data_IF_805158163049
#
_entry.id   IF_805158163049
#
_cell.length_a   1.000
_cell.length_b   1.000
_cell.length_c   1.000
_cell.angle_alpha   90.00
_cell.angle_beta   90.00
_cell.angle_gamma   90.00
#
_symmetry.space_group_name_H-M   'P 1'
#
loop_
_entity.id
_entity.type
_entity.pdbx_description
1 polymer ?
#
# COMPACT_ATOMS: atom_id res chain seq x y z
N UNK A 1 4.36 -22.71 5.09
CA UNK A 1 3.96 -21.54 6.26
C UNK A 1 3.32 -22.75 7.37
N UNK A 2 4.37 -22.52 8.49
CA UNK A 2 4.39 -22.89 10.35
C UNK A 2 2.70 -22.94 10.51
N UNK A 3 2.54 -23.88 10.96
CA UNK A 3 0.87 -23.87 11.48
C UNK A 3 1.09 -23.19 12.36
N UNK A 4 1.97 -22.66 13.19
CA UNK A 4 1.74 -21.84 14.67
C UNK A 4 1.52 -19.97 14.15
N UNK A 5 1.37 -19.88 12.50
CA UNK A 5 1.59 -18.34 12.14
C UNK A 5 -0.27 -18.00 12.05
N UNK A 6 -0.99 -19.20 12.17
CA UNK A 6 -2.66 -19.00 12.45
C UNK A 6 -2.78 -17.65 11.11
N UNK A 7 -3.03 -18.37 10.30
CA UNK A 7 -3.55 -18.09 8.51
C UNK A 7 -4.84 -17.80 8.85
N UNK A 8 -5.68 -16.53 8.64
CA UNK A 8 -6.89 -16.22 8.38
C UNK A 8 -7.21 -15.99 7.48
N UNK A 9 -7.17 -15.49 6.69
CA UNK A 9 -7.10 -15.49 5.08
C UNK A 9 -6.25 -14.57 4.44
N UNK A 10 -6.10 -15.29 3.25
CA UNK A 10 -5.48 -15.19 1.63
C UNK A 10 -6.21 -14.28 1.15
N UNK A 11 -6.18 -13.00 0.64
CA UNK A 11 -6.45 -11.86 -0.12
C UNK A 11 -5.52 -11.52 -1.60
N UNK A 12 -6.20 -11.38 -2.61
CA UNK A 12 -5.39 -10.55 -3.55
C UNK A 12 -6.03 -8.92 -3.52
N UNK A 13 -4.64 -8.14 -3.60
CA UNK A 13 -5.15 -6.67 -3.39
C UNK A 13 -4.32 -5.99 -4.04
N UNK A 14 -5.08 -5.23 -5.02
CA UNK A 14 -4.63 -4.86 -5.97
C UNK A 14 -3.48 -5.86 -6.88
N UNK A 15 -1.85 -5.20 -6.98
CA UNK A 15 -1.28 -5.70 -7.36
C UNK A 15 -0.09 -6.93 -6.91
N UNK A 16 -0.77 -7.30 -5.07
CA UNK A 16 0.04 -7.81 -4.10
C UNK A 16 -1.04 -8.80 -3.31
N UNK A 17 -0.52 -10.16 -2.98
CA UNK A 17 -0.83 -11.35 -2.17
C UNK A 17 -0.77 -10.72 -0.76
N UNK A 18 -1.76 -10.73 -0.39
CA UNK A 18 -2.11 -10.34 1.29
C UNK A 18 -2.22 -11.60 1.86
N UNK A 19 -1.33 -12.08 2.86
CA UNK A 19 -1.69 -13.01 4.14
C UNK A 19 -1.88 -12.36 5.66
N UNK A 20 -2.83 -12.56 6.16
CA UNK A 20 -3.81 -12.09 7.29
C UNK A 20 -3.50 -13.37 8.52
N UNK A 21 -2.73 -12.87 9.11
CA UNK A 21 -2.16 -14.00 10.65
C UNK A 21 -2.58 -13.21 11.37
N UNK A 22 -2.78 -14.01 12.69
CA UNK A 22 -2.62 -13.66 14.02
C UNK A 22 -1.52 -13.82 14.79
N UNK A 23 -0.40 -14.31 14.08
CA UNK A 23 0.84 -14.41 15.03
C UNK A 23 1.65 -14.15 14.15
N UNK A 24 2.14 -12.13 14.13
CA UNK A 24 2.89 -11.92 13.34
C UNK A 24 3.92 -12.25 14.00
N UNK A 25 4.49 -11.90 14.80
CA UNK A 25 5.80 -11.83 15.81
C UNK A 25 6.74 -13.00 15.10
N UNK A 26 5.94 -13.85 15.06
CA UNK A 26 6.16 -15.58 14.57
C UNK A 26 7.81 -15.26 13.27
N UNK A 27 6.37 -14.92 12.42
CA UNK A 27 7.27 -14.51 11.17
C UNK A 27 8.21 -13.27 10.98
N UNK A 28 8.12 -12.55 11.93
CA UNK A 28 9.08 -11.50 11.91
C UNK A 28 10.65 -12.09 12.22
N UNK A 29 10.21 -12.61 13.04
CA UNK A 29 11.74 -14.09 13.57
C UNK A 29 11.88 -15.16 12.42
N UNK A 30 10.93 -15.76 11.17
CA UNK A 30 11.06 -16.31 10.37
C UNK A 30 11.15 -15.74 8.91
N UNK A 31 11.91 -14.73 8.72
CA UNK A 31 11.29 -14.12 7.70
C UNK A 31 11.81 -14.84 6.38
N UNK A 32 12.69 -15.91 6.63
CA UNK A 32 12.94 -16.67 5.51
C UNK A 32 11.93 -17.44 4.67
N UNK A 33 10.66 -17.54 5.88
CA UNK A 33 9.36 -18.39 5.15
C UNK A 33 8.71 -17.28 3.98
N UNK A 34 8.72 -16.35 4.18
CA UNK A 34 8.17 -15.30 3.17
C UNK A 34 8.93 -15.31 1.87
N UNK A 35 10.44 -15.49 2.23
CA UNK A 35 11.56 -15.44 0.54
C UNK A 35 11.01 -16.95 0.11
N UNK A 36 10.81 -17.82 0.92
CA UNK A 36 10.73 -19.25 0.11
C UNK A 36 9.39 -19.02 -0.73
N UNK A 37 8.70 -18.63 -0.62
CA UNK A 37 7.03 -18.09 -0.69
C UNK A 37 6.88 -17.36 -2.32
N UNK A 38 7.85 -16.35 -1.82
CA UNK A 38 7.72 -15.96 -2.93
C UNK A 38 8.50 -15.68 -4.51
N UNK A 39 9.56 -16.77 -3.78
CA UNK A 39 10.77 -17.59 -5.33
C UNK A 39 9.35 -18.85 -5.51
N UNK A 40 8.70 -19.60 -4.82
CA UNK A 40 8.12 -20.31 -5.74
C UNK A 40 6.95 -19.91 -5.99
N UNK A 41 6.05 -18.80 -6.11
CA UNK A 41 4.87 -18.19 -6.65
C UNK A 41 5.35 -17.10 -7.29
N UNK A 42 6.43 -16.50 -7.57
CA UNK A 42 6.86 -15.42 -8.16
C UNK A 42 6.02 -14.21 -8.34
N UNK A 43 5.03 -14.48 -7.34
CA UNK A 43 4.76 -12.95 -6.77
C UNK A 43 4.41 -11.89 -5.24
N UNK A 44 4.58 -11.11 -5.63
CA UNK A 44 4.54 -9.92 -4.36
C UNK A 44 3.67 -10.18 -3.56
N UNK A 45 4.38 -11.02 -2.24
CA UNK A 45 3.33 -10.94 -1.16
C UNK A 45 3.88 -10.20 0.25
N UNK A 46 2.55 -9.60 0.83
CA UNK A 46 2.53 -8.76 1.93
C UNK A 46 1.59 -9.63 3.16
N UNK A 47 2.82 -9.86 3.73
CA UNK A 47 2.10 -10.03 5.62
C UNK A 47 1.10 -9.35 5.96
N UNK A 48 0.83 -9.78 6.91
CA UNK A 48 -0.50 -8.59 7.22
C UNK A 48 -1.34 -8.79 8.88
N UNK A 49 -1.30 -8.45 10.27
CA UNK A 49 -1.81 -8.72 10.69
C UNK A 49 -3.36 -8.54 10.95
N UNK A 50 -3.65 -9.80 11.46
CA UNK A 50 -5.57 -9.95 10.88
C UNK A 50 -6.01 -8.66 11.64
N UNK A 51 -6.88 -7.82 11.22
CA UNK A 51 -8.15 -6.86 12.06
C UNK A 51 -8.43 -7.49 13.20
N UNK A 52 -8.92 -8.81 13.90
CA UNK A 52 -9.34 -8.73 15.04
C UNK A 52 -7.98 -8.63 16.27
N UNK A 53 -6.77 -8.56 15.63
CA UNK A 53 -5.69 -8.43 16.69
C UNK A 53 -4.92 -7.29 17.12
N UNK A 54 -5.43 -6.21 16.00
CA UNK A 54 -4.93 -4.82 15.93
C UNK A 54 -5.73 -4.13 17.34
N UNK A 55 -4.72 -3.39 18.02
CA UNK A 55 -5.01 -2.57 18.86
C UNK A 55 -5.92 -1.44 18.35
N UNK A 56 -7.12 -0.81 19.08
CA UNK A 56 -7.90 0.49 18.76
C UNK A 56 -6.87 1.23 18.43
N UNK A 57 -6.88 2.32 17.50
CA UNK A 57 -5.79 3.08 17.10
C UNK A 57 -5.38 4.46 18.20
N UNK A 58 -6.41 4.74 19.24
CA UNK A 58 -6.66 5.10 20.13
C UNK A 58 -5.20 5.03 21.23
N UNK A 59 -5.49 3.42 21.86
CA UNK A 59 -4.67 2.66 22.23
C UNK A 59 -3.28 2.80 21.37
N UNK A 60 -3.49 2.65 20.54
CA UNK A 60 -1.72 2.29 19.51
C UNK A 60 -1.03 3.53 19.61
N UNK A 61 -1.74 4.55 19.30
CA UNK A 61 -1.25 5.97 19.40
C UNK A 61 -0.63 5.88 20.39
N UNK A 62 -0.95 5.69 21.38
CA UNK A 62 -0.73 6.19 22.98
C UNK A 62 0.46 5.54 23.14
N UNK A 63 0.68 3.92 23.13
CA UNK A 63 1.17 2.91 22.73
C UNK A 63 2.71 2.94 22.37
N UNK A 64 2.64 3.93 21.13
CA UNK A 64 3.65 4.31 19.84
C UNK A 64 4.63 5.83 20.25
N UNK A 65 3.31 6.57 20.87
CA UNK A 65 4.12 7.83 21.99
C UNK A 65 5.26 7.37 22.93
N UNK A 66 4.76 6.05 23.82
CA UNK A 66 5.59 5.72 24.90
C UNK A 66 6.85 4.93 24.17
N UNK A 67 6.79 4.19 23.40
CA UNK A 67 8.05 3.44 22.67
C UNK A 67 8.90 4.06 21.95
N UNK A 68 8.43 5.02 21.46
CA UNK A 68 9.36 5.97 20.61
C UNK A 68 10.01 7.04 21.57
N UNK A 69 11.21 7.18 21.32
CA UNK A 69 11.69 8.32 22.44
C UNK A 69 11.10 9.94 22.12
N UNK A 70 11.06 10.71 22.82
CA UNK A 70 10.77 11.84 22.74
C UNK A 70 11.27 12.72 21.59
N UNK A 71 12.67 12.40 21.98
CA UNK A 71 13.84 13.43 20.99
C UNK A 71 13.94 12.68 19.45
N UNK A 72 12.82 11.76 18.65
CA UNK A 72 12.48 11.75 17.98
C UNK A 72 11.20 12.98 17.28
N UNK A 73 10.96 13.10 17.83
CA UNK A 73 9.93 14.07 17.67
C UNK A 73 8.76 14.08 16.81
N UNK A 74 8.00 13.33 17.60
CA UNK A 74 6.75 12.86 16.44
C UNK A 74 5.85 13.89 16.15
N UNK A 75 5.17 14.08 14.92
CA UNK A 75 4.98 15.46 14.12
C UNK A 75 2.94 14.75 13.99
N UNK A 76 2.83 13.22 13.53
CA UNK A 76 1.96 13.11 13.04
C UNK A 76 1.37 11.57 13.49
N UNK A 77 0.86 11.01 13.40
CA UNK A 77 0.31 9.52 13.59
C UNK A 77 -0.97 8.94 12.46
N UNK A 78 -0.71 8.63 11.78
CA UNK A 78 -2.15 8.13 10.63
C UNK A 78 -2.02 6.67 10.46
N UNK A 79 -3.04 6.85 10.80
CA UNK A 79 -3.45 5.21 10.62
C UNK A 79 -3.97 4.89 9.11
N UNK A 80 -3.51 3.43 8.59
CA UNK A 80 -4.74 3.01 7.20
C UNK A 80 -4.94 1.68 7.82
N UNK A 81 -6.03 1.32 7.83
CA UNK A 81 -7.11 0.90 8.57
C UNK A 81 -6.87 -0.74 7.63
N UNK A 82 -7.36 0.04 6.26
CA UNK A 82 -7.14 -1.03 4.62
C UNK A 82 -5.84 -1.75 4.76
N UNK A 83 -4.79 -1.17 4.62
CA UNK A 83 -3.64 -2.10 5.09
C UNK A 83 -3.08 -2.28 6.45
N UNK A 84 -3.54 -2.16 7.36
CA UNK A 84 -3.14 -2.44 8.56
C UNK A 84 -1.74 -1.98 9.02
N UNK A 85 -1.40 -0.67 8.32
CA UNK A 85 -0.11 0.27 8.04
C UNK A 85 -0.46 1.59 9.00
N UNK A 86 0.12 1.66 10.16
CA UNK A 86 0.62 3.24 10.75
C UNK A 86 1.80 4.00 10.45
N UNK A 87 1.42 5.13 9.56
CA UNK A 87 1.95 6.34 8.93
C UNK A 87 2.47 7.09 10.58
N UNK A 88 3.71 6.93 10.54
CA UNK A 88 4.65 7.63 11.72
C UNK A 88 5.28 9.05 11.07
N UNK A 89 5.19 10.01 11.54
CA UNK A 89 5.81 11.08 10.77
C UNK A 89 6.73 11.84 12.13
N UNK A 90 8.05 11.74 12.08
CA UNK A 90 9.09 12.46 12.62
C UNK A 90 10.11 13.32 12.08
N UNK A 91 10.52 13.91 12.68
CA UNK A 91 11.72 14.84 12.56
C UNK A 91 13.29 13.94 12.48
N UNK A 92 13.38 13.18 13.03
CA UNK A 92 14.35 12.76 13.25
C UNK A 92 13.77 10.76 12.93
N UNK A 93 13.54 10.51 11.78
CA UNK A 93 12.87 8.98 11.96
C UNK A 93 14.37 8.32 12.59
N UNK A 94 15.23 7.79 12.07
CA UNK A 94 16.47 7.22 12.67
C UNK A 94 16.05 6.72 14.03
N UNK A 95 16.16 7.58 15.04
CA UNK A 95 15.64 7.35 16.53
C UNK A 95 14.08 6.84 16.37
N UNK A 96 12.90 7.14 15.60
CA UNK A 96 11.73 6.33 15.41
C UNK A 96 12.03 4.68 15.21
N UNK A 97 13.47 4.25 14.01
CA UNK A 97 13.46 3.09 13.74
C UNK A 97 14.07 2.30 14.52
N UNK A 98 14.95 3.40 15.51
CA UNK A 98 15.85 2.38 16.49
C UNK A 98 16.87 1.53 15.90
N UNK A 99 17.67 1.18 16.74
CA UNK A 99 19.23 0.48 15.90
C UNK A 99 18.38 -0.90 15.63
N UNK A 100 18.76 -0.81 14.57
CA UNK A 100 18.41 -2.47 13.09
C UNK A 100 16.97 -2.78 13.49
N UNK A 101 16.12 -1.84 13.30
CA UNK A 101 14.60 -1.28 13.85
C UNK A 101 14.04 -2.15 14.83
N UNK A 102 14.51 -2.09 15.59
CA UNK A 102 14.28 -2.72 17.17
C UNK A 102 12.92 -1.54 17.92
N UNK A 103 12.73 -0.66 17.62
CA UNK A 103 11.80 0.13 17.75
C UNK A 103 10.50 -0.16 16.93
N UNK A 104 10.75 -0.44 15.72
CA UNK A 104 10.01 -0.98 14.96
C UNK A 104 9.27 -1.87 15.10
N UNK A 105 9.96 -3.22 15.60
CA UNK A 105 9.56 -4.42 15.94
C UNK A 105 8.82 -4.38 17.71
N UNK A 106 9.27 -3.21 18.31
CA UNK A 106 8.22 -3.56 19.68
C UNK A 106 7.13 -3.03 19.25
N UNK A 107 7.44 -2.13 18.51
CA UNK A 107 5.34 -1.19 17.92
C UNK A 107 4.72 -2.32 17.37
N UNK A 108 5.37 -3.37 16.57
CA UNK A 108 4.35 -4.36 16.06
C UNK A 108 3.78 -5.12 17.21
N UNK A 109 5.13 -5.54 18.10
CA UNK A 109 4.49 -6.85 19.09
C UNK A 109 4.08 -5.69 19.88
N UNK A 110 3.73 -4.75 20.76
CA UNK A 110 3.12 -3.41 21.42
C UNK A 110 1.52 -4.23 21.00
N UNK A 111 1.67 -3.41 19.53
CA UNK A 111 -0.21 -2.70 18.70
C UNK A 111 -0.21 -3.46 18.00
N UNK A 112 0.40 -4.41 17.28
CA UNK A 112 -0.34 -5.36 16.15
C UNK A 112 -0.32 -4.67 14.96
N UNK A 113 -0.03 -3.28 14.26
CA UNK A 113 0.19 -2.78 13.52
C UNK A 113 1.40 -2.61 13.04
N UNK A 114 1.14 -2.20 11.39
CA UNK A 114 2.91 -2.18 11.03
C UNK A 114 3.36 -0.64 10.52
N UNK A 115 4.26 -0.37 11.59
CA UNK A 115 5.13 0.90 11.28
C UNK A 115 5.59 1.38 10.20
N UNK A 116 5.35 2.72 9.76
CA UNK A 116 5.88 3.02 8.22
C UNK A 116 6.03 4.28 8.57
N UNK A 117 7.28 4.63 8.95
CA UNK A 117 8.06 5.95 9.41
C UNK A 117 8.82 6.86 8.62
N UNK A 118 7.63 7.98 8.19
CA UNK A 118 8.24 8.84 7.30
C UNK A 118 8.65 9.70 8.32
N UNK A 119 9.67 11.03 7.19
CA UNK A 119 10.48 12.20 7.97
C UNK A 119 9.65 13.41 8.04
N UNK A 120 9.09 13.89 9.03
CA UNK A 120 8.23 14.89 9.34
C UNK A 120 8.58 16.11 7.93
N UNK A 121 7.77 16.44 7.05
CA UNK A 121 7.47 17.65 6.53
C UNK A 121 8.04 18.94 7.03
N UNK A 122 8.88 19.82 6.43
CA UNK A 122 9.33 21.32 6.68
C UNK A 122 7.92 22.07 6.82
N UNK A 123 7.11 21.66 5.49
CA UNK A 123 5.67 22.87 5.15
C UNK A 123 4.74 21.63 5.41
N UNK A 124 3.97 22.47 6.00
CA UNK A 124 2.16 20.82 6.58
C UNK A 124 1.57 21.51 4.62
N UNK A 125 1.04 20.54 4.07
CA UNK A 125 0.57 20.26 2.70
C UNK A 125 -1.31 19.68 3.37
N UNK A 126 -1.89 20.63 2.65
CA UNK A 126 -3.14 20.75 3.45
C UNK A 126 -3.85 19.38 1.94
N UNK A 127 -3.25 19.21 1.23
CA UNK A 127 -3.76 18.13 0.10
C UNK A 127 -3.16 16.76 0.77
N UNK A 128 -2.20 16.54 1.00
CA UNK A 128 -1.77 15.64 1.48
C UNK A 128 -2.59 15.11 2.68
N UNK A 129 -3.14 16.35 3.94
CA UNK A 129 -3.63 15.58 4.69
C UNK A 129 -4.86 15.59 4.55
N UNK A 130 -5.45 16.35 3.28
CA UNK A 130 -6.85 15.91 2.85
C UNK A 130 -6.66 14.80 2.15
N UNK A 131 -5.95 14.23 1.42
CA UNK A 131 -5.96 12.76 0.85
C UNK A 131 -5.58 11.49 1.74
N UNK A 132 -5.03 12.02 3.13
CA UNK A 132 -4.74 10.81 4.16
C UNK A 132 -6.31 11.05 4.96
N UNK A 133 -6.81 12.00 4.78
CA UNK A 133 -7.98 11.83 5.93
C UNK A 133 -9.15 10.67 4.71
N UNK A 134 -9.27 11.27 3.62
CA UNK A 134 -10.12 10.09 2.17
C UNK A 134 -9.47 8.97 2.48
N UNK A 135 -8.72 8.72 2.36
CA UNK A 135 -7.92 7.21 2.35
C UNK A 135 -8.58 6.76 3.82
N UNK A 136 -8.36 7.06 4.88
CA UNK A 136 -8.78 6.61 6.19
C UNK A 136 -10.46 6.28 6.21
N UNK A 137 -11.08 7.33 5.66
CA UNK A 137 -12.43 7.31 6.09
C UNK A 137 -13.06 6.51 4.93
N UNK A 138 -12.05 6.63 3.75
CA UNK A 138 -13.02 5.09 2.66
C UNK A 138 -12.30 3.88 3.32
N UNK A 139 -11.99 3.91 4.28
CA UNK A 139 -10.75 2.43 3.73
C UNK A 139 -11.84 1.56 3.72
N UNK A 140 -13.46 1.28 4.09
CA UNK A 140 -14.21 -0.22 3.49
C UNK A 140 -13.96 -0.19 1.80
N UNK A 141 -14.38 0.64 1.95
CA UNK A 141 -14.41 1.08 0.14
C UNK A 141 -13.22 0.58 -0.70
N UNK A 142 -12.29 1.45 -0.11
CA UNK A 142 -10.81 0.95 -0.54
C UNK A 142 -10.31 -0.35 -0.55
N UNK A 143 -10.51 -1.44 0.32
CA UNK A 143 -10.07 -2.79 1.05
C UNK A 143 -11.43 -3.25 -0.11
N UNK A 144 -12.58 -3.01 -0.47
CA UNK A 144 -12.93 -3.98 -1.67
C UNK A 144 -12.71 -3.76 -3.26
N UNK A 145 -12.64 -1.75 -3.64
CA UNK A 145 -11.84 -1.58 -5.08
C UNK A 145 -10.32 -2.51 -4.40
N UNK A 146 -9.28 -2.84 -3.64
CA UNK A 146 -8.36 -3.25 -4.16
C UNK A 146 -8.56 -5.28 -3.77
N UNK A 147 -9.59 -5.81 -3.53
CA UNK A 147 -9.83 -7.13 -3.72
C UNK A 147 -10.20 -7.25 -5.19
N UNK A 148 -11.38 -6.58 -5.65
CA UNK A 148 -11.88 -6.11 -6.84
C UNK A 148 -10.66 -6.38 -8.19
N UNK A 149 -9.92 -5.50 -8.21
CA UNK A 149 -8.93 -4.96 -8.71
C UNK A 149 -7.37 -6.43 -9.19
N UNK A 150 -7.56 -6.71 -7.21
CA UNK A 150 -6.67 -8.11 -7.13
C UNK A 150 -7.24 -8.93 -7.94
N UNK A 151 -8.31 -9.65 -7.71
CA UNK A 151 -9.49 -10.90 -8.56
C UNK A 151 -8.83 -10.91 -9.87
N UNK A 152 -8.84 -9.57 -10.50
CA UNK A 152 -8.77 -9.30 -12.12
C UNK A 152 -7.36 -9.10 -12.36
N UNK A 153 -6.15 -8.75 -11.67
CA UNK A 153 -4.81 -9.03 -12.17
C UNK A 153 -4.44 -10.62 -11.86
N UNK A 154 -5.11 -11.21 -11.03
CA UNK A 154 -4.79 -12.12 -11.07
C UNK A 154 -5.47 -13.90 -11.39
N UNK A 155 -6.32 -13.49 -12.18
CA UNK A 155 -6.97 -14.22 -12.99
C UNK A 155 -5.61 -14.96 -14.00
N UNK A 156 -6.49 -16.30 -14.13
CA UNK A 156 -5.97 -17.03 -15.18
C UNK A 156 -6.00 -16.68 -16.81
N UNK A 157 -4.84 -17.04 -17.48
CA UNK A 157 -4.58 -16.53 -18.92
C UNK A 157 -5.97 -17.56 -19.50
N UNK A 158 -6.19 -16.60 -20.62
CA UNK A 158 -7.19 -17.63 -21.04
C UNK A 158 -6.76 -17.76 -22.55
N UNK A 159 -5.73 -17.03 -23.70
CA UNK A 159 -5.00 -16.89 -24.61
C UNK A 159 -3.94 -16.98 -24.35
N UNK A 160 -2.85 -17.53 -25.34
CA UNK A 160 -1.57 -18.37 -25.59
C UNK A 160 -0.88 -16.85 -26.34
N UNK A 161 -1.92 -16.71 -27.48
CA UNK A 161 -0.93 -16.12 -28.55
C UNK A 161 -0.63 -14.26 -28.31
N UNK A 162 0.01 -13.47 -28.51
CA UNK A 162 0.55 -12.32 -27.70
C UNK A 162 0.67 -11.78 -29.03
N UNK A 163 -0.10 -10.72 -29.42
CA UNK A 163 -0.61 -9.35 -30.38
C UNK A 163 -0.89 -8.47 -29.31
N UNK A 164 0.23 -7.29 -29.14
CA UNK A 164 0.57 -6.20 -29.12
C UNK A 164 -0.35 -5.11 -29.81
N UNK A 165 -0.92 -3.89 -29.80
CA UNK A 165 -1.71 -3.17 -30.20
C UNK A 165 -1.13 -2.32 -29.89
N UNK A 166 -0.52 -0.47 -30.13
CA UNK A 166 -0.56 0.44 -29.85
C UNK A 166 -1.68 1.51 -30.71
N UNK A 167 -2.86 1.83 -29.96
CA UNK A 167 -3.36 3.18 -30.43
C UNK A 167 -3.47 4.42 -30.22
N UNK A 168 -2.78 5.47 -30.83
CA UNK A 168 -2.84 6.88 -30.41
C UNK A 168 -3.87 8.00 -29.99
N UNK A 169 -4.27 7.85 -28.82
CA UNK A 169 -5.68 8.56 -28.59
C UNK A 169 -5.62 10.29 -28.66
N UNK A 170 -4.06 10.63 -28.43
CA UNK A 170 -3.79 11.91 -28.49
C UNK A 170 -2.28 12.61 -28.10
N UNK A 171 -1.82 13.62 -28.15
CA UNK A 171 -0.25 14.02 -28.37
C UNK A 171 0.41 13.57 -29.16
N UNK A 172 0.12 13.24 -30.46
CA UNK A 172 0.65 12.86 -31.94
C UNK A 172 0.67 13.19 -32.82
N UNK A 173 1.62 13.98 -33.14
CA UNK A 173 1.75 15.77 -34.47
C UNK A 173 0.64 16.68 -33.50
N UNK A 174 0.66 17.15 -32.54
CA UNK A 174 0.23 17.94 -31.06
C UNK A 174 1.07 18.40 -30.14
N UNK A 175 0.47 18.97 -29.20
CA UNK A 175 0.83 19.49 -28.41
C UNK A 175 -0.06 19.60 -27.56
N UNK A 176 -0.45 18.69 -26.23
CA UNK A 176 -1.63 18.77 -25.20
C UNK A 176 -2.34 17.40 -25.12
N UNK A 177 -3.42 16.81 -24.10
CA UNK A 177 -4.45 15.56 -24.14
C UNK A 177 -2.98 14.52 -24.79
N UNK A 178 -2.24 14.15 -24.17
CA UNK A 178 -1.22 12.76 -24.50
C UNK A 178 -2.08 11.76 -23.82
N UNK A 179 -2.44 10.81 -24.91
CA UNK A 179 -2.97 9.73 -24.43
C UNK A 179 -2.97 8.45 -25.26
N UNK A 180 -2.46 7.34 -24.72
CA UNK A 180 -2.01 5.61 -25.56
C UNK A 180 -2.80 4.90 -25.09
N UNK A 181 -3.39 4.08 -25.63
CA UNK A 181 -4.00 2.95 -25.20
C UNK A 181 -3.23 1.38 -26.18
N UNK A 182 -3.11 0.75 -24.72
CA UNK A 182 -1.88 -0.50 -25.59
C UNK A 182 -2.60 -1.59 -25.20
N UNK A 183 -2.80 -2.26 -26.02
CA UNK A 183 -3.78 -3.40 -26.12
C UNK A 183 -3.27 -4.58 -26.55
N UNK A 184 -3.35 -5.67 -25.14
CA UNK A 184 -2.80 -6.62 -25.45
C UNK A 184 -4.55 -8.05 -25.78
N UNK A 185 -4.26 -9.22 -26.41
CA UNK A 185 -4.92 -9.89 -26.08
C UNK A 185 -5.85 -9.96 -25.14
N UNK A 186 -5.56 -9.78 -23.78
CA UNK A 186 -6.63 -10.02 -22.59
C UNK A 186 -6.38 -8.49 -21.73
N UNK A 187 -5.93 -7.77 -22.10
CA UNK A 187 -5.53 -6.61 -21.31
C UNK A 187 -5.69 -5.49 -22.37
N UNK A 188 -6.15 -4.36 -21.86
CA UNK A 188 -6.05 -2.79 -22.18
C UNK A 188 -5.48 -2.45 -20.98
N UNK A 189 -4.76 -1.62 -21.18
CA UNK A 189 -3.67 0.23 -20.86
C UNK A 189 -3.59 0.46 -21.20
N UNK A 190 -4.28 2.33 -20.23
CA UNK A 190 -4.32 3.42 -20.38
C UNK A 190 -3.38 3.93 -19.64
N UNK A 191 -2.37 5.20 -20.73
CA UNK A 191 -1.69 5.65 -20.44
C UNK A 191 -1.29 7.07 -21.05
N UNK A 192 -1.18 7.84 -19.90
CA UNK A 192 -1.70 9.02 -19.82
C UNK A 192 -3.49 9.17 -19.89
N UNK A 193 -3.71 10.24 -19.50
CA UNK A 193 -5.23 10.94 -19.68
C UNK A 193 -4.97 12.41 -19.96
N UNK A 194 -4.12 12.82 -20.61
CA UNK A 194 -3.54 14.48 -20.59
C UNK A 194 -4.77 15.40 -20.75
N UNK A 195 -5.37 16.54 -20.41
CA UNK A 195 -6.06 17.50 -21.43
C UNK A 195 -5.24 18.55 -22.33
N UNK A 196 -5.64 19.07 -23.25
CA UNK A 196 -5.08 19.96 -24.12
C UNK A 196 -5.63 21.44 -23.08
N UNK A 197 -4.76 22.06 -22.59
CA UNK A 197 -4.94 23.75 -22.05
C UNK A 197 -5.32 24.35 -23.45
N UNK A 198 -4.92 24.11 -24.41
CA UNK A 198 -4.88 25.55 -25.04
C UNK A 198 -6.37 25.81 -25.81
N UNK A 199 -7.20 24.59 -25.75
CA UNK A 199 -8.67 24.79 -26.07
C UNK A 199 -9.73 24.90 -25.06
N UNK A 200 -10.68 25.62 -25.65
CA UNK A 200 -12.22 25.81 -24.71
C UNK A 200 -12.82 25.22 -25.35
N UNK A 201 -12.70 24.55 -26.33
CA UNK A 201 -14.00 23.50 -26.73
C UNK A 201 -13.85 21.90 -25.56
N UNK A 202 -14.47 21.94 -24.82
CA UNK A 202 -14.77 20.28 -24.07
C UNK A 202 -14.44 19.13 -25.34
N UNK A 203 -14.91 19.42 -26.78
CA UNK A 203 -14.43 17.98 -27.46
C UNK A 203 -12.99 18.00 -28.06
N UNK A 204 -12.47 19.05 -27.81
CA UNK A 204 -10.67 19.23 -28.29
C UNK A 204 -10.09 19.63 -26.53
N UNK A 205 -10.58 19.88 -25.60
CA UNK A 205 -9.90 19.92 -24.67
C UNK A 205 -9.12 18.52 -24.03
#
# INVERSE_FOLDING_TARGET
MPKEAEITRIEFEGPRLAIYVKNVILLMEQSYVVTDIVNLLHKRIVIRSDPSIRLPEREAEVSIRNLVPAEAEITAINFDPSLGEVIIEAKKPGLTIGKDGSTLQEIIKATRWRPRVLRAQPLPSKIIASTRHILHSESEERSRILRDVGERIFRPTLMKTSNVRMTTLGGFREVGRSCILVEANESSVLLDCGMNPGSQDPVQA
#
